data_IF_925568213378
#
_entry.id   IF_925568213378
#
_cell.length_a   1.000
_cell.length_b   1.000
_cell.length_c   1.000
_cell.angle_alpha   90.00
_cell.angle_beta   90.00
_cell.angle_gamma   90.00
#
_symmetry.space_group_name_H-M   'P 1'
#
loop_
_entity.id
_entity.type
_entity.pdbx_description
1 polymer ?
#
# COMPACT_ATOMS: atom_id res chain seq x y z
N UNK A 1 21.28 12.43 -3.84
CA UNK A 1 20.26 13.59 -5.01
C UNK A 1 18.61 13.27 -4.57
N UNK A 2 17.67 14.44 -4.39
CA UNK A 2 16.00 13.86 -3.97
C UNK A 2 15.48 12.91 -4.54
N UNK A 3 15.58 13.14 -6.27
CA UNK A 3 15.03 12.43 -7.37
C UNK A 3 15.57 10.90 -6.93
N UNK A 4 16.54 10.51 -6.61
CA UNK A 4 17.32 9.20 -6.74
C UNK A 4 16.87 8.45 -5.86
N UNK A 5 16.63 8.69 -4.79
CA UNK A 5 15.70 7.67 -3.76
C UNK A 5 14.45 7.64 -3.99
N UNK A 6 13.94 8.46 -4.47
CA UNK A 6 12.51 8.34 -5.05
C UNK A 6 12.64 7.45 -6.36
N UNK A 7 13.71 7.74 -7.51
CA UNK A 7 13.59 6.75 -8.78
C UNK A 7 14.00 5.47 -7.92
N UNK A 8 14.85 5.16 -6.67
CA UNK A 8 15.00 3.81 -6.55
C UNK A 8 13.76 3.22 -5.81
N UNK A 9 12.84 3.96 -4.99
CA UNK A 9 11.99 3.76 -4.33
C UNK A 9 10.49 3.17 -5.75
N UNK A 10 10.57 3.61 -6.59
CA UNK A 10 9.59 3.42 -7.88
C UNK A 10 9.91 2.30 -8.63
N UNK A 11 11.43 1.93 -8.45
CA UNK A 11 12.14 0.53 -9.22
C UNK A 11 11.13 -1.11 -8.80
N UNK A 12 10.36 -0.84 -7.57
CA UNK A 12 9.89 -1.93 -6.50
C UNK A 12 8.80 -1.67 -6.81
N UNK A 13 7.92 -0.30 -7.21
CA UNK A 13 6.66 -0.43 -6.92
C UNK A 13 5.90 -1.55 -7.47
N UNK A 14 6.91 -2.48 -8.76
CA UNK A 14 5.48 -3.60 -8.94
C UNK A 14 5.67 -4.45 -8.02
N UNK A 15 6.52 -4.78 -7.65
CA UNK A 15 6.93 -5.67 -6.24
C UNK A 15 5.67 -5.49 -5.20
N UNK A 16 5.72 -4.05 -4.92
CA UNK A 16 5.42 -3.81 -3.59
C UNK A 16 3.30 -4.24 -3.99
N UNK A 17 3.24 -4.15 -5.32
CA UNK A 17 1.85 -3.93 -5.66
C UNK A 17 1.81 -5.36 -5.43
N UNK A 18 2.83 -6.19 -6.21
CA UNK A 18 2.33 -8.22 -6.29
C UNK A 18 2.17 -8.32 -4.75
N UNK A 19 3.04 -8.33 -3.80
CA UNK A 19 3.11 -8.09 -2.30
C UNK A 19 1.59 -8.13 -1.90
N UNK A 20 0.93 -6.46 -1.82
CA UNK A 20 -0.32 -6.69 -1.70
C UNK A 20 -1.62 -7.56 -2.15
N UNK A 21 -1.43 -7.47 -3.27
CA UNK A 21 -2.45 -8.41 -3.72
C UNK A 21 -2.29 -9.64 -3.38
N UNK A 22 -1.12 -10.18 -2.89
CA UNK A 22 -0.59 -11.72 -2.25
C UNK A 22 -0.90 -11.50 -1.22
N UNK A 23 -0.94 -10.74 -0.68
CA UNK A 23 -2.25 -10.37 1.46
C UNK A 23 -3.32 -10.84 0.94
N UNK A 24 -4.07 -9.86 -0.07
CA UNK A 24 -5.49 -10.15 0.00
C UNK A 24 -5.71 -11.71 -0.51
N UNK A 25 -4.86 -12.18 -1.34
CA UNK A 25 -5.49 -13.41 -1.50
C UNK A 25 -5.45 -14.25 -0.50
N UNK A 26 -3.89 -14.27 0.64
CA UNK A 26 -3.75 -14.98 1.36
C UNK A 26 -5.16 -14.71 2.77
N UNK A 27 -5.60 -13.61 3.15
CA UNK A 27 -6.26 -13.59 3.66
C UNK A 27 -7.95 -14.14 3.40
N UNK A 28 -8.01 -13.70 2.17
CA UNK A 28 -9.41 -14.25 1.63
C UNK A 28 -9.13 -15.74 2.02
N UNK A 29 -8.27 -16.52 1.51
CA UNK A 29 -8.13 -17.77 1.93
C UNK A 29 -8.12 -18.22 3.10
N UNK A 30 -7.41 -17.57 4.33
CA UNK A 30 -7.52 -18.01 5.62
C UNK A 30 -8.99 -17.68 6.22
N UNK A 31 -9.55 -16.66 5.68
CA UNK A 31 -10.93 -16.53 5.48
C UNK A 31 -12.11 -17.33 5.46
N UNK A 32 -11.79 -18.49 4.13
CA UNK A 32 -12.67 -19.27 3.75
C UNK A 32 -12.42 -20.53 4.61
N UNK A 33 -10.89 -20.53 4.96
CA UNK A 33 -10.85 -22.42 6.01
C UNK A 33 -11.02 -21.84 6.91
N UNK A 34 -11.24 -20.48 7.81
CA UNK A 34 -11.36 -19.95 8.82
C UNK A 34 -10.07 -20.41 9.87
N UNK A 35 -8.75 -20.66 9.21
CA UNK A 35 -7.21 -20.37 9.93
C UNK A 35 -6.64 -18.87 10.05
N UNK A 36 -6.13 -18.97 11.36
CA UNK A 36 -5.20 -18.09 11.40
C UNK A 36 -4.65 -17.42 10.65
N UNK A 37 -4.45 -15.61 10.74
CA UNK A 37 -3.97 -14.64 9.82
C UNK A 37 -2.78 -14.13 10.24
N UNK A 38 -1.55 -13.87 10.08
CA UNK A 38 -0.96 -12.78 10.49
C UNK A 38 -0.91 -11.30 10.14
N UNK A 39 -1.57 -10.40 10.71
CA UNK A 39 -1.62 -9.08 9.94
C UNK A 39 -0.29 -8.55 9.98
N UNK A 40 -0.12 -7.51 9.27
CA UNK A 40 0.98 -6.41 9.27
C UNK A 40 0.35 -5.06 9.43
N UNK A 41 0.89 -4.21 10.47
CA UNK A 41 0.73 -2.71 10.21
C UNK A 41 1.81 -2.44 9.18
N UNK A 42 0.90 -1.06 8.57
CA UNK A 42 1.49 -0.38 7.84
C UNK A 42 2.86 0.16 7.80
N UNK A 43 3.18 -0.01 8.64
CA UNK A 43 4.94 0.53 8.79
C UNK A 43 5.89 -0.52 8.99
N UNK A 44 5.16 -1.82 8.82
CA UNK A 44 6.07 -3.08 9.35
C UNK A 44 5.68 -3.67 7.95
N UNK A 45 5.14 -3.79 7.33
CA UNK A 45 5.26 -4.40 6.03
C UNK A 45 5.99 -3.97 5.28
N UNK A 46 6.95 -4.60 3.75
CA UNK A 46 8.20 -4.13 2.35
C UNK A 46 7.44 -2.68 2.71
N UNK A 47 6.53 -2.13 1.90
CA UNK A 47 6.17 -1.49 1.44
C UNK A 47 6.61 -0.10 2.29
N UNK A 48 5.86 -0.31 3.96
CA UNK A 48 5.54 0.51 4.78
C UNK A 48 7.52 1.45 5.41
N UNK A 49 8.62 -0.04 5.32
CA UNK A 49 9.81 0.18 5.87
C UNK A 49 10.16 1.05 4.81
N UNK A 50 10.26 0.35 3.08
CA UNK A 50 10.86 1.43 2.33
C UNK A 50 10.07 2.89 1.87
N UNK A 51 8.75 3.19 2.53
CA UNK A 51 8.12 4.13 2.57
C UNK A 51 8.92 5.50 3.07
N UNK A 52 9.07 4.67 4.80
CA UNK A 52 9.62 5.50 6.14
C UNK A 52 11.04 5.74 6.00
N UNK A 53 11.76 4.73 5.25
CA UNK A 53 13.25 5.30 4.89
C UNK A 53 13.32 6.41 3.70
N UNK A 54 12.68 5.72 2.67
CA UNK A 54 12.81 7.10 1.44
C UNK A 54 11.70 8.27 1.06
N UNK A 55 10.38 7.77 1.65
CA UNK A 55 9.92 8.69 1.29
C UNK A 55 8.93 10.18 2.40
N UNK A 56 8.68 8.77 3.39
CA UNK A 56 8.81 9.70 4.58
C UNK A 56 9.96 11.20 4.87
N UNK A 57 10.61 11.10 4.70
CA UNK A 57 11.90 12.09 5.19
C UNK A 57 12.11 13.07 4.22
N UNK A 58 11.47 13.14 3.40
CA UNK A 58 11.59 13.95 1.90
C UNK A 58 9.90 14.74 1.72
N UNK A 59 9.19 14.54 2.17
CA UNK A 59 7.59 14.82 1.95
C UNK A 59 7.58 16.51 1.88
N UNK A 60 7.84 17.26 2.77
CA UNK A 60 7.99 18.19 2.47
C UNK A 60 8.93 19.59 1.60
N UNK A 61 9.77 18.80 1.05
CA UNK A 61 10.72 18.97 -0.24
C UNK A 61 10.51 18.56 -1.41
N UNK A 62 9.33 17.65 -1.71
CA UNK A 62 8.85 17.80 -3.03
C UNK A 62 7.92 18.44 -3.51
N UNK A 63 7.93 18.46 -4.98
CA UNK A 63 7.17 19.38 -5.92
C UNK A 63 5.55 19.32 -4.91
N UNK A 64 4.83 20.24 -4.84
CA UNK A 64 3.67 20.23 -4.41
C UNK A 64 2.42 18.88 -5.41
N UNK A 65 2.73 19.04 -6.40
CA UNK A 65 1.95 18.05 -7.29
C UNK A 65 2.42 16.64 -7.25
N UNK A 66 3.84 16.25 -6.75
CA UNK A 66 4.39 14.75 -6.10
C UNK A 66 3.96 14.95 -4.73
N UNK A 67 3.87 15.79 -4.27
CA UNK A 67 3.62 15.90 -2.56
C UNK A 67 2.26 15.49 -2.32
N UNK A 68 0.82 15.84 -2.50
CA UNK A 68 -0.04 15.48 -2.83
C UNK A 68 -0.32 13.78 -2.96
N UNK A 69 0.26 13.56 -4.32
CA UNK A 69 -0.07 12.19 -4.44
C UNK A 69 0.92 11.07 -3.50
N UNK A 70 2.45 11.80 -2.54
CA UNK A 70 2.82 10.63 -1.79
C UNK A 70 2.16 11.09 -0.44
N UNK A 71 1.08 12.02 -0.23
CA UNK A 71 0.31 11.79 1.26
C UNK A 71 -0.77 11.32 0.50
N UNK A 72 -1.61 10.72 -0.31
CA UNK A 72 -3.01 10.12 -0.73
C UNK A 72 -2.47 8.51 -0.98
N UNK A 73 -1.09 8.57 -1.28
CA UNK A 73 -0.60 6.78 -0.86
C UNK A 73 -0.10 6.33 -0.16
N UNK A 74 0.28 7.23 0.65
CA UNK A 74 0.59 6.75 2.14
C UNK A 74 -0.75 6.90 2.99
N UNK A 75 -2.02 7.46 2.94
CA UNK A 75 -3.08 7.86 3.43
C UNK A 75 -3.92 6.66 3.09
N UNK A 76 -3.55 5.89 2.02
CA UNK A 76 -4.32 4.92 1.36
C UNK A 76 -3.88 3.55 1.87
N UNK A 77 -2.81 3.59 1.79
CA UNK A 77 -1.84 2.42 2.37
C UNK A 77 -2.40 2.01 3.84
N UNK A 78 -2.41 3.38 4.37
CA UNK A 78 -2.70 3.19 5.59
C UNK A 78 -3.98 2.41 6.06
N UNK A 79 -4.87 3.26 5.35
CA UNK A 79 -6.10 2.52 5.21
C UNK A 79 -6.54 1.21 4.91
N UNK A 80 -5.73 0.50 4.02
CA UNK A 80 -5.61 -0.36 3.49
C UNK A 80 -5.37 -1.83 5.16
N UNK A 81 -3.82 -1.81 5.94
CA UNK A 81 -3.45 -1.93 6.62
C UNK A 81 -4.80 -2.18 7.73
N UNK A 82 -5.60 -0.71 7.83
CA UNK A 82 -6.04 -0.18 8.70
C UNK A 82 -7.67 -1.54 9.12
N UNK A 83 -8.35 -1.68 7.87
CA UNK A 83 -9.63 -2.34 7.29
C UNK A 83 -8.95 -3.71 7.47
N UNK A 84 -7.85 -3.82 7.03
CA UNK A 84 -7.25 -5.86 6.59
C UNK A 84 -7.83 -5.99 8.97
N UNK A 85 -6.52 -5.20 9.79
CA UNK A 85 -6.78 -5.70 10.95
C UNK A 85 -8.34 -5.58 11.69
N UNK A 86 -9.49 -5.29 10.93
CA UNK A 86 -10.93 -5.40 11.79
C UNK A 86 -11.23 -6.86 11.11
N UNK A 87 -10.30 -7.43 10.01
CA UNK A 87 -10.87 -8.74 9.96
C UNK A 87 -10.21 -9.99 10.70
N UNK A 88 -10.75 -10.79 11.58
CA UNK A 88 -10.22 -12.39 12.19
C UNK A 88 -11.34 -13.13 11.40
N UNK A 89 -10.13 -13.68 10.71
CA UNK A 89 -10.96 -15.16 9.65
C UNK A 89 -11.38 -15.97 10.86
N UNK A 90 -10.83 -16.21 12.39
CA UNK A 90 -11.07 -17.32 12.96
C UNK A 90 -12.47 -17.01 13.56
N UNK A 91 -12.64 -15.43 13.85
CA UNK A 91 -13.83 -15.02 14.59
C UNK A 91 -14.50 -14.47 13.40
N UNK A 92 -15.72 -14.83 12.50
CA UNK A 92 -15.65 -14.58 11.10
C UNK A 92 -17.34 -13.37 12.03
N UNK A 93 -17.04 -12.41 11.67
CA UNK A 93 -18.14 -11.09 11.45
C UNK A 93 -18.67 -11.49 10.54
N UNK A 94 -20.01 -10.39 10.25
CA UNK A 94 -21.58 -10.01 9.54
C UNK A 94 -20.29 -8.99 8.48
N UNK A 95 -19.49 -8.50 8.89
CA UNK A 95 -18.70 -7.00 8.05
C UNK A 95 -17.67 -7.77 7.42
N UNK A 96 -16.86 -9.11 7.73
CA UNK A 96 -16.09 -9.14 7.17
C UNK A 96 -15.63 -8.97 5.54
N UNK A 97 -16.95 -9.56 5.00
CA UNK A 97 -17.06 -9.24 3.68
C UNK A 97 -16.87 -8.12 2.90
N UNK A 98 -17.99 -7.80 3.67
CA UNK A 98 -17.79 -5.63 3.05
C UNK A 98 -16.30 -5.14 3.38
N UNK A 99 -15.30 -5.89 4.28
CA UNK A 99 -14.33 -4.99 4.89
C UNK A 99 -13.19 -5.54 4.06
N UNK A 100 -13.36 -6.96 3.29
CA UNK A 100 -12.64 -7.37 1.77
C UNK A 100 -12.86 -7.01 1.24
N UNK A 101 -13.96 -6.42 0.57
CA UNK A 101 -13.98 -5.91 -0.95
C UNK A 101 -13.79 -4.13 -0.92
N UNK A 102 -13.86 -3.87 0.40
CA UNK A 102 -13.57 -2.30 0.93
C UNK A 102 -11.72 -2.34 0.42
N UNK A 103 -11.07 -3.62 1.14
CA UNK A 103 -9.68 -3.75 1.12
C UNK A 103 -9.27 -3.95 -0.26
N UNK A 104 -10.18 -4.71 -1.19
CA UNK A 104 -9.65 -4.66 -2.48
C UNK A 104 -9.87 -3.31 -3.59
N UNK A 105 -10.92 -2.48 -3.36
CA UNK A 105 -11.31 -1.28 -3.46
C UNK A 105 -10.18 -0.24 -3.71
N UNK A 106 -9.65 0.06 -2.01
CA UNK A 106 -8.68 0.90 -1.66
C UNK A 106 -6.97 0.30 -2.08
N UNK A 107 -6.82 -1.10 -2.65
CA UNK A 107 -5.86 -1.87 -2.94
C UNK A 107 -5.91 -1.32 -4.63
N UNK A 108 -6.85 -1.36 -5.20
CA UNK A 108 -6.99 -0.63 -6.49
C UNK A 108 -6.89 1.06 -6.48
N UNK A 109 -7.28 1.78 -5.90
CA UNK A 109 -7.04 2.75 -5.57
C UNK A 109 -5.38 3.50 -5.72
N UNK A 110 -4.62 2.68 -4.83
CA UNK A 110 -3.41 2.80 -3.92
C UNK A 110 -2.65 2.48 -5.53
N UNK A 111 -2.73 1.07 -6.20
CA UNK A 111 -1.95 0.78 -7.49
C UNK A 111 -2.31 1.47 -8.22
N UNK A 112 -3.23 2.25 -8.71
CA UNK A 112 -3.34 3.35 -9.67
C UNK A 112 -2.82 4.36 -9.28
N UNK A 113 -2.29 4.42 -8.21
CA UNK A 113 -1.77 6.08 -7.42
C UNK A 113 0.00 5.59 -8.04
N UNK A 114 0.21 4.61 -7.00
CA UNK A 114 1.62 4.50 -7.50
C UNK A 114 1.99 4.36 -8.87
N UNK A 115 1.17 3.57 -9.79
CA UNK A 115 1.54 3.35 -11.16
C UNK A 115 1.35 4.69 -12.14
N UNK A 116 0.52 5.83 -11.40
CA UNK A 116 0.61 7.62 -11.79
C UNK A 116 1.89 8.10 -11.46
N UNK A 117 2.48 7.69 -10.04
CA UNK A 117 3.43 8.48 -9.24
C UNK A 117 4.48 8.00 -10.35
N UNK A 118 4.63 6.43 -10.91
CA UNK A 118 6.04 6.03 -11.23
C UNK A 118 6.16 6.46 -12.96
N UNK A 119 4.86 6.79 -13.54
CA UNK A 119 4.99 6.99 -14.79
C UNK A 119 5.16 8.92 -14.75
N UNK A 120 4.78 9.63 -13.91
CA UNK A 120 5.11 11.28 -13.41
C UNK A 120 6.10 11.34 -13.44
N UNK A 121 7.53 10.60 -12.41
CA UNK A 121 8.78 10.80 -12.37
C UNK A 121 9.47 10.09 -13.34
N UNK A 122 9.36 8.77 -14.37
CA UNK A 122 9.97 8.48 -15.11
C UNK A 122 9.88 9.65 -16.44
N UNK A 123 8.76 10.20 -16.35
CA UNK A 123 8.60 11.05 -17.33
C UNK A 123 9.65 12.70 -17.53
N UNK A 124 9.83 12.92 -15.81
CA UNK A 124 10.90 13.73 -15.35
C UNK A 124 12.29 13.83 -15.30
N UNK A 125 12.83 12.30 -15.30
CA UNK A 125 14.07 11.75 -15.98
C UNK A 125 14.27 12.30 -16.93
N UNK A 126 13.78 12.78 -18.15
CA UNK A 126 14.11 12.51 -19.35
C UNK A 126 14.20 14.45 -19.76
#
# INVERSE_FOLDING_TARGET
MLLTKLAEFIKDVDIYISQHAIYINKLEKAMQEGTTFEHKDCHSCAFGKRWDENMAPMEEVLPGDIRLEVEEIEALHCEFHEVSMRIDPKERKGTDKENLEKMKDISTKLFQKLLSLKRKLSKREV
#
